data_IF_922804198704
#
_entry.id   IF_922804198704
#
_cell.length_a   1.000
_cell.length_b   1.000
_cell.length_c   1.000
_cell.angle_alpha   90.00
_cell.angle_beta   90.00
_cell.angle_gamma   90.00
#
_symmetry.space_group_name_H-M   'P 1'
#
loop_
_entity.id
_entity.type
_entity.pdbx_description
1 polymer ?
#
# COMPACT_ATOMS: atom_id res chain seq x y z
N UNK A 1 34.57 -0.48 -28.26
CA UNK A 1 35.10 -1.41 -27.75
C UNK A 1 34.04 -2.32 -26.72
N UNK A 2 33.31 -3.53 -26.82
CA UNK A 2 32.49 -3.89 -26.19
C UNK A 2 33.41 -4.43 -24.91
N UNK A 3 33.25 -4.66 -23.62
CA UNK A 3 33.96 -5.03 -22.28
C UNK A 3 32.59 -6.09 -22.21
N UNK A 4 32.94 -7.24 -22.32
CA UNK A 4 31.99 -8.43 -21.59
C UNK A 4 31.92 -8.97 -20.70
N UNK A 5 30.64 -9.35 -20.32
CA UNK A 5 29.87 -10.01 -18.73
C UNK A 5 31.12 -10.54 -17.77
N UNK A 6 31.63 -10.57 -17.03
CA UNK A 6 32.03 -12.00 -15.94
C UNK A 6 30.74 -12.33 -14.92
N UNK A 7 30.39 -13.12 -15.43
CA UNK A 7 29.42 -13.54 -14.70
C UNK A 7 30.24 -14.68 -13.34
N UNK A 8 30.50 -14.29 -12.09
CA UNK A 8 31.53 -15.49 -11.28
C UNK A 8 30.07 -16.77 -10.71
N UNK A 9 29.93 -17.80 -11.16
CA UNK A 9 29.87 -18.27 -10.97
C UNK A 9 30.60 -19.50 -10.07
N UNK A 10 30.16 -20.09 -8.80
CA UNK A 10 30.76 -20.88 -8.11
C UNK A 10 31.66 -21.04 -7.13
N UNK A 11 30.65 -21.04 -5.48
CA UNK A 11 31.27 -21.83 -4.46
C UNK A 11 30.68 -22.74 -3.85
N UNK A 12 30.55 -23.97 -4.77
CA UNK A 12 29.48 -25.11 -3.87
C UNK A 12 30.53 -25.17 -2.15
N UNK A 13 29.67 -25.05 -1.30
CA UNK A 13 29.61 -26.03 -0.18
C UNK A 13 29.06 -26.90 0.71
N UNK A 14 29.91 -28.26 0.83
CA UNK A 14 29.24 -29.31 1.16
C UNK A 14 28.27 -29.34 2.58
N UNK A 15 27.39 -29.81 2.74
CA UNK A 15 26.75 -30.85 3.95
C UNK A 15 26.69 -30.02 5.49
N UNK A 16 25.28 -30.16 5.66
CA UNK A 16 24.91 -30.13 6.58
C UNK A 16 23.72 -30.92 6.67
N UNK A 17 23.43 -32.12 6.71
CA UNK A 17 22.08 -32.87 7.35
C UNK A 17 21.39 -32.51 7.99
N UNK A 18 19.89 -32.11 8.02
CA UNK A 18 19.11 -31.71 8.46
C UNK A 18 18.11 -33.04 9.09
N UNK A 19 17.92 -33.78 9.91
CA UNK A 19 17.25 -34.79 10.43
C UNK A 19 15.94 -34.63 10.20
N UNK A 20 14.89 -34.66 9.19
CA UNK A 20 13.56 -34.50 9.42
C UNK A 20 13.25 -35.83 10.19
N UNK A 21 12.64 -35.69 11.34
CA UNK A 21 11.67 -36.78 11.76
C UNK A 21 10.58 -36.74 11.62
N UNK A 22 10.38 -37.34 10.10
CA UNK A 22 8.82 -37.83 9.44
C UNK A 22 7.82 -38.41 10.73
N UNK A 23 6.91 -37.87 11.63
CA UNK A 23 6.26 -39.23 12.05
C UNK A 23 4.96 -39.05 11.58
N UNK A 24 5.40 -40.70 10.53
CA UNK A 24 4.39 -41.53 9.69
C UNK A 24 3.64 -41.86 11.11
N UNK A 25 2.00 -41.37 10.79
CA UNK A 25 1.09 -42.37 11.61
C UNK A 25 0.45 -43.28 10.47
N UNK A 26 0.73 -44.70 10.81
CA UNK A 26 0.25 -45.89 10.39
C UNK A 26 -1.02 -45.81 10.65
N UNK A 27 -2.15 -45.64 10.01
CA UNK A 27 -3.44 -46.22 10.68
C UNK A 27 -3.48 -47.48 10.16
N UNK A 28 -3.48 -48.68 11.03
CA UNK A 28 -3.41 -50.24 10.79
C UNK A 28 -4.73 -50.33 10.52
N UNK A 29 -4.58 -50.72 9.35
CA UNK A 29 -5.84 -51.73 8.72
C UNK A 29 -5.84 -52.80 9.04
N UNK A 30 -6.54 -53.40 9.96
CA UNK A 30 -6.87 -54.80 10.32
C UNK A 30 -7.81 -55.42 9.21
N UNK A 31 -7.18 -56.22 8.21
CA UNK A 31 -7.94 -57.29 7.66
C UNK A 31 -7.69 -58.63 8.19
N UNK A 32 -8.72 -58.85 9.11
CA UNK A 32 -9.14 -60.12 9.45
C UNK A 32 -10.38 -60.43 8.92
N UNK A 33 -10.44 -61.75 8.16
CA UNK A 33 -11.47 -62.13 7.46
C UNK A 33 -12.91 -62.43 7.84
N UNK A 34 -13.55 -62.53 6.54
CA UNK A 34 -14.64 -63.46 6.10
C UNK A 34 -15.49 -63.74 7.21
N UNK A 35 -16.50 -63.59 7.41
CA UNK A 35 -18.19 -63.94 7.75
C UNK A 35 -19.15 -62.39 7.83
N UNK A 36 -20.19 -62.66 6.89
CA UNK A 36 -21.27 -62.01 6.83
C UNK A 36 -22.09 -61.34 7.69
N UNK A 37 -22.55 -60.18 8.01
CA UNK A 37 -24.10 -59.58 8.79
C UNK A 37 -23.07 -58.28 9.13
N UNK A 38 -24.30 -57.12 7.89
CA UNK A 38 -24.68 -55.62 8.54
C UNK A 38 -24.31 -55.39 9.61
N UNK A 39 -23.59 -54.19 9.49
CA UNK A 39 -23.70 -53.13 10.31
C UNK A 39 -23.11 -51.69 9.61
N UNK A 40 -23.06 -51.73 8.38
CA UNK A 40 -22.27 -50.61 7.43
C UNK A 40 -22.58 -49.37 7.14
N UNK A 41 -23.56 -48.75 7.65
CA UNK A 41 -24.30 -47.67 8.02
C UNK A 41 -24.43 -46.51 9.10
N UNK A 42 -23.51 -47.05 10.03
CA UNK A 42 -23.39 -46.10 11.25
C UNK A 42 -22.15 -45.04 11.73
N UNK A 43 -20.89 -46.17 10.86
CA UNK A 43 -19.55 -45.72 11.47
C UNK A 43 -19.29 -44.17 10.16
N UNK A 44 -19.58 -44.62 8.73
CA UNK A 44 -19.23 -43.40 7.99
C UNK A 44 -20.22 -42.21 8.36
N UNK A 45 -21.66 -42.10 8.78
CA UNK A 45 -22.78 -40.77 9.13
C UNK A 45 -21.80 -40.44 10.35
N UNK A 46 -21.15 -40.96 11.22
CA UNK A 46 -20.47 -40.39 12.47
C UNK A 46 -19.32 -39.25 12.18
N UNK A 47 -18.41 -39.38 10.90
CA UNK A 47 -17.62 -38.44 10.32
C UNK A 47 -18.13 -37.48 9.21
N UNK A 48 -19.26 -38.28 8.70
CA UNK A 48 -20.09 -37.18 7.46
C UNK A 48 -21.06 -35.73 8.87
N UNK A 49 -21.19 -36.13 9.75
CA UNK A 49 -22.20 -35.52 10.50
C UNK A 49 -21.48 -34.48 11.38
N UNK A 50 -20.21 -34.27 11.32
CA UNK A 50 -18.85 -33.52 12.12
C UNK A 50 -19.09 -31.91 11.06
N UNK A 51 -19.16 -32.57 9.81
CA UNK A 51 -18.67 -31.45 8.72
C UNK A 51 -19.63 -30.28 8.38
N UNK A 52 -20.69 -30.99 8.50
CA UNK A 52 -22.01 -29.88 8.62
C UNK A 52 -22.41 -28.77 9.70
N UNK A 53 -21.45 -28.81 10.82
CA UNK A 53 -21.50 -28.27 11.85
C UNK A 53 -20.27 -27.11 11.33
N UNK A 54 -21.86 -25.79 10.85
CA UNK A 54 -21.39 -24.43 11.23
C UNK A 54 -20.91 -23.97 11.98
N UNK A 55 -19.55 -23.33 11.86
CA UNK A 55 -18.92 -22.61 12.29
C UNK A 55 -19.14 -21.77 13.41
N UNK A 56 -18.71 -21.21 14.62
CA UNK A 56 -19.23 -20.21 15.24
C UNK A 56 -18.86 -19.05 15.15
N UNK A 57 -20.08 -17.86 14.76
CA UNK A 57 -19.69 -16.76 14.40
C UNK A 57 -18.06 -16.08 15.02
N UNK A 58 -17.28 -15.91 14.51
CA UNK A 58 -15.78 -15.41 14.88
C UNK A 58 -16.10 -14.29 16.07
N UNK A 59 -15.71 -13.96 17.02
CA UNK A 59 -15.75 -13.01 17.26
C UNK A 59 -13.77 -12.07 17.35
N UNK A 60 -14.65 -10.42 16.99
CA UNK A 60 -13.29 -10.02 17.09
C UNK A 60 -12.84 -9.32 18.46
N UNK A 61 -11.80 -9.61 18.99
CA UNK A 61 -11.39 -9.02 19.99
C UNK A 61 -11.10 -7.81 19.87
N UNK A 62 -11.50 -6.74 20.92
CA UNK A 62 -11.20 -5.17 21.22
C UNK A 62 -9.58 -5.08 20.84
N UNK A 63 -9.13 -4.38 19.88
CA UNK A 63 -7.59 -4.32 20.29
C UNK A 63 -7.52 -3.55 21.25
N UNK A 64 -5.90 -3.98 22.21
CA UNK A 64 -5.57 -3.47 23.23
C UNK A 64 -5.49 -1.53 23.21
N UNK A 65 -5.25 -1.16 24.22
CA UNK A 65 -5.14 -0.08 24.14
C UNK A 65 -3.71 0.49 24.35
N UNK A 66 -3.61 1.43 23.09
CA UNK A 66 -2.18 1.81 23.05
C UNK A 66 -1.53 2.53 23.83
N UNK A 67 -0.14 2.41 24.22
CA UNK A 67 1.20 2.76 24.73
C UNK A 67 1.50 4.20 24.24
N UNK A 68 1.93 5.22 25.17
CA UNK A 68 2.43 6.52 24.55
C UNK A 68 3.70 6.49 23.56
N UNK A 69 4.55 5.32 23.37
CA UNK A 69 5.32 5.20 22.60
C UNK A 69 5.40 3.70 22.56
N UNK A 70 5.92 3.39 21.14
CA UNK A 70 6.15 2.03 20.62
C UNK A 70 7.70 1.55 21.48
N UNK A 71 8.10 0.34 21.48
CA UNK A 71 9.24 -0.40 22.06
C UNK A 71 9.46 -0.81 20.60
N UNK A 72 11.42 -0.65 20.01
CA UNK A 72 12.05 -1.35 19.26
C UNK A 72 11.33 -1.47 17.64
N UNK A 73 10.59 -2.63 17.47
CA UNK A 73 10.06 -2.56 15.61
C UNK A 73 8.63 -2.35 15.99
N UNK A 74 7.97 -1.88 17.21
CA UNK A 74 6.58 -1.95 17.03
C UNK A 74 6.06 -0.79 16.13
N UNK A 75 4.93 -0.81 15.54
CA UNK A 75 4.35 0.36 14.66
C UNK A 75 4.43 1.50 15.53
N UNK A 76 4.60 2.82 14.83
CA UNK A 76 4.17 3.55 15.39
C UNK A 76 3.49 4.25 16.41
N UNK A 77 2.94 4.51 17.19
CA UNK A 77 2.12 5.46 17.85
C UNK A 77 1.58 6.04 17.37
N UNK A 78 0.06 7.11 17.58
CA UNK A 78 -0.42 7.77 16.91
C UNK A 78 0.18 9.25 17.66
N UNK A 79 0.72 9.06 18.51
CA UNK A 79 1.06 10.01 19.43
C UNK A 79 2.53 10.21 18.80
N UNK A 80 3.35 9.31 18.60
CA UNK A 80 4.69 9.34 17.78
C UNK A 80 4.36 9.69 16.62
N UNK A 81 3.44 9.40 15.60
CA UNK A 81 3.42 10.26 14.28
C UNK A 81 2.96 11.38 14.06
N UNK A 82 2.11 11.97 15.48
CA UNK A 82 1.76 13.36 15.52
C UNK A 82 3.16 14.23 15.75
N UNK A 83 3.50 13.55 16.45
CA UNK A 83 5.13 14.34 17.26
C UNK A 83 6.28 14.48 15.88
N UNK A 84 6.04 13.15 15.07
CA UNK A 84 6.90 13.36 14.15
C UNK A 84 6.71 14.47 12.82
N UNK A 85 5.41 14.53 12.25
CA UNK A 85 4.79 15.29 11.44
C UNK A 85 4.98 16.39 11.92
N UNK A 86 4.58 16.73 12.77
CA UNK A 86 4.80 18.42 13.90
C UNK A 86 6.17 18.81 14.04
N UNK A 87 7.35 17.88 13.77
CA UNK A 87 8.36 18.47 14.21
C UNK A 87 9.36 18.41 13.01
N UNK A 88 8.80 17.66 11.97
CA UNK A 88 9.58 18.01 10.38
C UNK A 88 9.35 19.01 9.61
N UNK A 89 8.01 19.74 10.05
CA UNK A 89 8.11 20.42 9.73
C UNK A 89 8.19 22.15 9.51
N UNK A 90 9.49 22.72 9.20
CA UNK A 90 9.91 23.86 9.46
C UNK A 90 9.10 24.84 9.21
N UNK A 91 9.16 26.62 9.62
CA UNK A 91 8.40 27.61 9.37
C UNK A 91 8.95 27.93 7.51
N UNK A 92 9.94 27.83 7.32
CA UNK A 92 10.42 27.76 6.06
C UNK A 92 9.71 27.10 5.15
N UNK A 93 9.92 25.49 5.30
CA UNK A 93 9.19 24.97 4.98
C UNK A 93 7.48 24.88 4.72
N UNK A 94 6.90 25.41 5.24
CA UNK A 94 5.31 25.94 5.38
C UNK A 94 5.18 26.80 4.16
N UNK A 95 5.79 27.52 4.16
CA UNK A 95 6.01 28.95 3.12
C UNK A 95 6.05 28.77 1.99
N UNK A 96 7.25 27.94 1.49
CA UNK A 96 8.22 27.69 0.62
C UNK A 96 7.30 26.47 -0.25
N UNK A 97 7.08 25.58 0.12
CA UNK A 97 6.26 24.55 -0.28
C UNK A 97 4.89 24.50 -1.19
N UNK A 98 4.20 23.50 -2.03
CA UNK A 98 2.97 23.59 -1.78
C UNK A 98 2.73 22.02 -1.80
N UNK A 99 1.51 21.75 -1.69
CA UNK A 99 0.50 20.48 -1.25
C UNK A 99 -0.16 20.32 -2.92
N UNK A 100 -0.91 19.15 -3.22
CA UNK A 100 -1.62 18.53 -4.02
C UNK A 100 -2.46 19.57 -4.45
N UNK A 101 -2.95 20.17 -3.98
CA UNK A 101 -4.59 21.18 -4.05
C UNK A 101 -3.87 22.61 -4.93
N UNK A 102 -2.36 22.78 -4.40
CA UNK A 102 -1.44 24.22 -4.63
C UNK A 102 -1.28 25.14 -3.25
N UNK A 103 -2.04 24.61 -2.45
CA UNK A 103 -1.72 25.40 -0.88
C UNK A 103 -0.38 25.01 -0.31
N UNK A 104 -0.30 26.07 0.76
CA UNK A 104 1.01 26.61 1.35
C UNK A 104 1.71 25.29 2.43
N UNK A 105 2.05 24.48 2.22
CA UNK A 105 2.83 23.87 3.00
C UNK A 105 3.01 22.65 1.90
N UNK A 106 4.25 21.53 2.61
CA UNK A 106 4.40 20.38 1.57
C UNK A 106 2.96 19.19 1.97
N UNK A 107 2.77 18.50 0.88
CA UNK A 107 1.97 17.02 0.88
C UNK A 107 2.97 16.36 1.73
N UNK A 108 2.07 15.73 3.02
CA UNK A 108 2.25 14.44 3.73
C UNK A 108 2.05 13.56 2.77
N UNK A 109 2.82 12.03 2.66
CA UNK A 109 2.43 11.15 1.79
C UNK A 109 2.71 9.88 3.25
N UNK A 110 3.28 9.74 3.68
CA UNK A 110 3.52 8.93 4.72
C UNK A 110 4.94 9.21 6.05
N UNK A 111 4.06 8.22 6.79
CA UNK A 111 4.74 8.83 8.31
C UNK A 111 4.90 7.42 8.77
N UNK A 112 6.66 6.41 8.72
CA UNK A 112 6.48 5.52 8.84
C UNK A 112 7.72 5.12 10.10
N UNK A 113 8.21 3.86 11.01
CA UNK A 113 9.17 3.57 11.85
C UNK A 113 10.37 3.32 10.99
N UNK A 114 11.24 4.34 11.36
CA UNK A 114 11.86 4.26 10.09
C UNK A 114 12.94 2.93 10.68
N UNK A 115 13.45 1.76 9.59
CA UNK A 115 14.05 0.83 9.73
C UNK A 115 15.53 1.05 10.61
N UNK A 116 16.37 0.75 11.93
CA UNK A 116 17.55 0.73 12.26
C UNK A 116 18.52 -0.26 11.12
N UNK A 117 20.04 0.25 11.01
CA UNK A 117 20.76 0.06 10.23
C UNK A 117 21.01 -1.61 10.93
N UNK A 118 20.68 -2.86 10.24
CA UNK A 118 20.97 -3.78 10.60
C UNK A 118 22.36 -4.15 11.12
N UNK A 119 23.27 -3.59 10.79
CA UNK A 119 24.69 -3.29 10.83
C UNK A 119 24.72 -2.26 11.89
N UNK A 120 24.29 -1.71 12.58
CA UNK A 120 24.04 -0.58 13.79
C UNK A 120 23.95 -0.92 14.97
N UNK A 121 24.68 -0.38 16.03
CA UNK A 121 24.33 -0.75 17.26
C UNK A 121 22.74 -0.08 17.43
N UNK A 122 22.57 0.43 19.28
CA UNK A 122 21.62 0.70 19.46
C UNK A 122 21.02 2.33 18.53
N UNK A 123 20.53 2.11 17.95
CA UNK A 123 20.18 3.74 16.96
C UNK A 123 19.24 4.04 17.83
N UNK A 124 18.75 5.24 17.98
CA UNK A 124 17.45 5.88 18.99
C UNK A 124 16.52 5.86 17.39
N UNK A 125 15.35 5.25 18.03
CA UNK A 125 14.21 5.21 17.34
C UNK A 125 13.59 6.39 16.62
N UNK A 126 13.70 5.98 15.48
CA UNK A 126 13.47 7.66 14.41
C UNK A 126 11.88 7.40 13.68
N UNK A 127 11.32 8.26 13.18
CA UNK A 127 10.16 8.19 12.14
C UNK A 127 10.39 8.52 10.71
N UNK A 128 10.47 8.27 9.86
CA UNK A 128 10.64 8.48 8.92
C UNK A 128 9.63 9.05 7.82
N UNK A 129 9.43 10.55 7.95
CA UNK A 129 8.13 11.41 7.42
C UNK A 129 8.49 11.78 5.86
N UNK A 130 7.41 11.29 5.37
CA UNK A 130 8.13 11.60 3.43
C UNK A 130 7.07 12.79 2.77
N UNK A 131 7.53 13.87 2.68
CA UNK A 131 6.54 14.39 1.65
C UNK A 131 6.58 14.92 0.15
N UNK A 132 5.79 15.59 -0.31
CA UNK A 132 6.23 15.85 -2.25
C UNK A 132 5.76 17.68 -1.70
N UNK A 133 6.80 18.38 -2.72
CA UNK A 133 6.43 19.89 -2.50
C UNK A 133 6.25 20.06 -4.29
N UNK A 134 4.84 20.23 -4.17
CA UNK A 134 4.29 20.02 -5.55
C UNK A 134 4.88 21.89 -6.82
N UNK A 135 5.10 22.50 -5.89
CA UNK A 135 5.46 23.67 -6.40
C UNK A 135 7.21 23.52 -6.88
N UNK A 136 8.11 22.48 -6.93
CA UNK A 136 9.03 21.82 -7.02
C UNK A 136 9.28 20.74 -7.54
N UNK A 137 8.05 19.70 -7.62
CA UNK A 137 8.38 18.21 -8.02
C UNK A 137 9.70 17.48 -7.23
N UNK A 138 9.61 17.49 -6.16
CA UNK A 138 10.45 16.93 -5.37
C UNK A 138 9.91 16.14 -4.12
N UNK A 139 10.24 15.21 -3.48
CA UNK A 139 10.14 14.16 -2.53
C UNK A 139 10.99 14.84 -1.75
N UNK A 140 10.56 15.44 -0.13
CA UNK A 140 11.45 15.70 0.90
C UNK A 140 11.39 14.45 1.85
N UNK A 141 12.41 13.89 2.23
CA UNK A 141 12.42 12.77 3.19
C UNK A 141 12.71 13.06 4.64
N UNK A 142 12.27 13.19 5.64
CA UNK A 142 12.91 13.85 6.75
C UNK A 142 12.98 12.21 8.26
N UNK A 143 14.20 11.92 8.82
CA UNK A 143 14.36 11.04 9.05
C UNK A 143 14.23 12.01 11.30
N UNK A 144 13.40 11.54 11.88
CA UNK A 144 12.83 12.58 13.05
C UNK A 144 13.39 11.30 14.60
N UNK A 145 14.22 11.83 14.92
CA UNK A 145 14.03 11.32 16.45
C UNK A 145 12.91 11.03 17.14
N UNK A 146 13.09 10.29 17.38
CA UNK A 146 11.11 10.73 18.52
C UNK A 146 11.46 10.65 19.86
N UNK A 147 12.52 10.66 20.49
CA UNK A 147 12.63 10.80 21.81
C UNK A 147 13.18 12.17 22.05
N UNK A 148 13.85 12.89 20.69
CA UNK A 148 14.26 14.27 21.31
C UNK A 148 13.31 15.74 20.20
N UNK A 149 12.00 14.44 19.58
CA UNK A 149 11.55 15.61 18.44
C UNK A 149 12.23 16.16 17.99
N UNK A 150 13.16 15.72 17.66
CA UNK A 150 14.30 16.75 16.11
C UNK A 150 14.24 15.84 14.93
N UNK A 151 14.85 16.96 13.57
CA UNK A 151 15.18 16.46 12.98
C UNK A 151 16.91 15.98 12.77
N UNK A 152 16.93 14.76 12.64
CA UNK A 152 17.76 13.89 12.68
C UNK A 152 18.56 14.28 11.54
N UNK A 153 18.19 13.66 10.10
CA UNK A 153 18.40 14.07 8.90
C UNK A 153 17.02 14.19 7.74
N UNK A 154 17.40 14.88 6.51
CA UNK A 154 16.75 15.62 5.63
C UNK A 154 16.81 15.25 3.89
N UNK A 155 16.67 14.89 3.27
CA UNK A 155 16.97 14.28 1.63
C UNK A 155 16.12 14.68 0.87
N UNK A 156 16.35 15.57 -0.11
CA UNK A 156 15.63 15.89 -1.36
C UNK A 156 15.65 15.21 -2.86
N UNK A 157 14.49 14.73 -3.31
CA UNK A 157 15.26 13.90 -4.29
C UNK A 157 14.37 14.65 -5.31
N UNK A 158 14.58 14.56 -6.88
CA UNK A 158 13.64 14.22 -8.27
C UNK A 158 13.53 13.19 -8.69
N UNK A 159 12.18 13.22 -9.61
CA UNK A 159 12.21 11.87 -10.60
C UNK A 159 11.94 10.57 -9.66
N UNK A 160 11.79 10.74 -8.28
CA UNK A 160 11.31 9.37 -7.44
C UNK A 160 9.71 9.68 -7.27
N UNK A 161 8.94 8.57 -7.13
CA UNK A 161 7.61 8.46 -6.95
C UNK A 161 7.23 7.21 -5.82
N UNK A 162 6.99 7.96 -4.37
CA UNK A 162 6.41 7.09 -3.23
C UNK A 162 5.20 6.81 -3.58
N UNK A 163 4.26 5.68 -3.27
CA UNK A 163 2.96 5.63 -2.78
C UNK A 163 1.99 6.94 -3.02
N UNK A 164 1.08 6.91 -3.49
CA UNK A 164 0.09 7.93 -3.42
C UNK A 164 -0.86 8.33 -1.95
N UNK A 165 -0.84 8.89 -0.86
CA UNK A 165 -1.50 9.82 -0.09
C UNK A 165 -2.91 9.40 -0.46
N UNK A 166 -4.19 9.54 0.75
CA UNK A 166 -5.62 9.58 1.09
C UNK A 166 -5.77 10.94 -0.19
N UNK A 167 -5.10 12.07 0.69
CA UNK A 167 -5.57 13.24 0.23
C UNK A 167 -5.14 13.66 -1.80
N UNK A 168 -3.73 12.62 -1.88
CA UNK A 168 -3.96 12.76 -3.44
C UNK A 168 -4.95 11.86 -4.31
N UNK A 169 -5.22 11.09 -3.78
CA UNK A 169 -6.28 10.13 -4.37
C UNK A 169 -7.08 10.85 -4.36
N UNK A 170 -7.96 11.60 -3.43
CA UNK A 170 -8.84 12.55 -2.93
C UNK A 170 -8.78 13.60 -4.54
N UNK A 171 -7.84 14.25 -4.40
CA UNK A 171 -7.90 15.23 -5.13
C UNK A 171 -7.36 14.71 -6.84
N UNK A 172 -7.16 13.50 -6.84
CA UNK A 172 -6.98 13.01 -8.49
C UNK A 172 -8.41 12.91 -8.97
N UNK A 173 -9.30 12.07 -8.03
CA UNK A 173 -11.12 11.76 -8.50
C UNK A 173 -11.42 13.18 -8.62
N UNK A 174 -11.01 13.75 -7.60
CA UNK A 174 -11.75 15.61 -7.79
C UNK A 174 -11.10 15.95 -8.93
N UNK A 175 -10.25 15.93 -9.66
CA UNK A 175 -9.95 16.60 -11.22
C UNK A 175 -10.44 15.35 -11.91
N UNK A 176 -10.78 14.34 -12.01
CA UNK A 176 -11.47 13.32 -12.63
C UNK A 176 -12.79 13.85 -12.71
N UNK A 177 -13.93 13.63 -11.67
CA UNK A 177 -14.94 13.92 -11.89
C UNK A 177 -15.13 15.63 -12.33
N UNK A 178 -13.97 16.88 -12.52
CA UNK A 178 -14.53 18.10 -13.23
C UNK A 178 -14.06 17.92 -14.77
N UNK A 179 -12.55 16.66 -15.10
CA UNK A 179 -12.45 16.78 -16.45
C UNK A 179 -13.98 16.02 -17.47
N UNK A 180 -13.30 16.06 -18.93
CA UNK A 180 -14.64 15.99 -19.39
C UNK A 180 -14.22 14.36 -19.94
N UNK A 181 -12.99 14.11 -19.58
CA UNK A 181 -12.46 12.55 -19.97
C UNK A 181 -13.09 11.80 -18.40
N UNK A 182 -13.79 12.07 -17.32
CA UNK A 182 -14.23 11.83 -16.34
C UNK A 182 -15.94 11.29 -16.48
N UNK A 183 -16.47 11.87 -17.89
CA UNK A 183 -17.58 11.75 -18.18
C UNK A 183 -18.50 10.05 -17.98
N UNK A 184 -17.38 8.98 -18.43
CA UNK A 184 -17.75 7.84 -17.83
C UNK A 184 -18.07 7.09 -16.53
N UNK A 185 -16.95 7.23 -15.49
CA UNK A 185 -17.12 7.78 -14.37
C UNK A 185 -18.39 8.29 -13.69
N UNK A 186 -18.27 9.29 -14.17
CA UNK A 186 -19.91 10.38 -13.06
C UNK A 186 -21.64 9.18 -13.83
N UNK A 187 -21.31 8.76 -15.36
CA UNK A 187 -22.37 8.04 -15.87
C UNK A 187 -22.40 6.57 -15.15
N UNK A 188 -21.43 5.45 -14.94
CA UNK A 188 -20.97 4.25 -14.12
C UNK A 188 -22.21 4.46 -12.81
N UNK A 189 -20.98 5.53 -11.73
CA UNK A 189 -21.50 5.87 -10.53
C UNK A 189 -23.16 6.46 -10.64
N UNK A 190 -23.73 6.78 -11.57
CA UNK A 190 -24.92 7.45 -11.83
C UNK A 190 -25.86 6.03 -11.97
N UNK A 191 -25.72 4.93 -12.64
CA UNK A 191 -25.97 3.99 -13.24
C UNK A 191 -25.89 2.84 -12.19
N UNK A 192 -24.90 2.52 -11.37
CA UNK A 192 -24.68 1.92 -9.91
C UNK A 192 -25.83 2.59 -8.72
N UNK A 193 -25.59 3.80 -8.60
CA UNK A 193 -26.25 4.25 -7.33
C UNK A 193 -27.56 5.04 -7.83
N UNK A 194 -27.96 5.37 -8.83
CA UNK A 194 -28.84 6.34 -8.71
C UNK A 194 -28.88 7.43 -8.77
N UNK A 195 -27.42 8.35 -8.65
CA UNK A 195 -26.86 9.42 -8.03
C UNK A 195 -26.02 10.19 -8.74
N UNK A 196 -26.15 11.24 -8.80
CA UNK A 196 -25.11 12.09 -9.26
C UNK A 196 -23.59 11.90 -8.27
N UNK A 197 -22.46 11.83 -9.16
CA UNK A 197 -21.22 11.74 -8.52
C UNK A 197 -20.85 13.34 -8.74
N UNK A 198 -20.71 13.62 -7.63
CA UNK A 198 -20.27 15.46 -7.62
C UNK A 198 -18.95 15.34 -6.91
N UNK A 199 -18.97 14.73 -5.99
CA UNK A 199 -17.88 14.82 -4.99
C UNK A 199 -16.73 13.38 -4.68
N UNK A 200 -15.31 13.09 -4.10
CA UNK A 200 -14.74 12.19 -4.39
C UNK A 200 -15.00 10.86 -3.18
N UNK A 201 -15.53 11.63 -1.92
CA UNK A 201 -16.17 11.05 -0.84
C UNK A 201 -17.48 10.22 -0.86
N UNK A 202 -17.73 10.00 -2.02
CA UNK A 202 -18.78 9.00 -2.83
C UNK A 202 -18.45 8.29 -3.31
N UNK A 203 -17.31 7.74 -3.08
CA UNK A 203 -16.11 7.01 -4.11
C UNK A 203 -15.57 6.16 -2.63
N UNK A 204 -14.56 4.71 -2.56
CA UNK A 204 -13.52 4.44 -2.27
C UNK A 204 -12.84 4.48 -3.37
N UNK A 205 -11.34 4.78 -2.83
CA UNK A 205 -10.42 5.20 -3.48
C UNK A 205 -9.23 4.34 -3.10
N UNK A 206 -8.11 4.13 -4.03
CA UNK A 206 -7.01 3.77 -4.16
C UNK A 206 -6.43 3.46 -5.43
N UNK A 207 -5.12 3.74 -5.32
CA UNK A 207 -4.62 4.10 -6.64
C UNK A 207 -3.35 3.84 -7.10
N UNK A 208 -2.37 4.39 -7.94
CA UNK A 208 -1.01 3.71 -7.91
C UNK A 208 -0.07 4.52 -8.77
N UNK A 209 0.96 5.17 -8.36
CA UNK A 209 1.91 5.52 -9.22
C UNK A 209 2.01 5.74 -10.86
N UNK A 210 1.86 6.51 -11.94
CA UNK A 210 1.93 5.94 -13.19
C UNK A 210 3.18 7.19 -13.72
N UNK A 211 4.09 5.89 -14.31
CA UNK A 211 5.49 6.55 -15.09
C UNK A 211 4.97 5.99 -16.43
N UNK A 212 5.38 7.30 -17.60
CA UNK A 212 5.28 6.89 -18.75
C UNK A 212 6.17 5.53 -18.92
N UNK A 213 6.96 5.03 -18.71
CA UNK A 213 8.09 3.87 -19.06
C UNK A 213 6.92 2.31 -18.72
N UNK A 214 5.62 2.94 -18.10
CA UNK A 214 5.16 1.50 -17.47
C UNK A 214 4.19 1.15 -19.03
N UNK A 215 4.12 2.14 -19.85
CA UNK A 215 3.37 1.13 -21.24
C UNK A 215 4.42 1.60 -22.44
N UNK A 216 3.85 1.24 -23.56
CA UNK A 216 4.94 0.88 -24.84
C UNK A 216 4.71 1.83 -25.22
N UNK A 217 3.43 2.38 -25.88
CA UNK A 217 3.23 3.93 -26.47
C UNK A 217 2.06 5.27 -25.29
N UNK A 218 2.91 6.30 -24.94
CA UNK A 218 2.64 7.31 -24.37
C UNK A 218 2.06 8.44 -25.12
N UNK A 219 0.97 9.01 -24.55
CA UNK A 219 0.17 10.28 -25.15
C UNK A 219 0.94 11.62 -25.02
N UNK A 220 0.86 12.20 -25.75
CA UNK A 220 2.31 13.65 -25.94
C UNK A 220 1.70 14.34 -24.12
N UNK A 221 0.33 13.68 -23.97
CA UNK A 221 -0.40 15.10 -22.61
C UNK A 221 -0.13 14.39 -21.47
N UNK A 222 0.72 12.74 -21.59
CA UNK A 222 1.31 11.60 -20.34
C UNK A 222 2.53 11.89 -20.16
N UNK A 223 3.65 12.79 -21.06
CA UNK A 223 4.99 12.61 -21.17
C UNK A 223 6.08 12.99 -20.65
N UNK A 224 5.28 14.14 -19.75
CA UNK A 224 5.99 14.53 -18.55
C UNK A 224 6.07 13.36 -17.08
N UNK A 225 5.07 11.90 -17.05
CA UNK A 225 5.04 11.65 -16.34
C UNK A 225 5.75 10.78 -15.85
N UNK A 226 6.37 10.92 -14.30
CA UNK A 226 7.76 10.08 -14.13
C UNK A 226 8.65 11.01 -13.62
N UNK A 227 8.59 12.38 -14.18
CA UNK A 227 9.11 13.99 -13.76
C UNK A 227 7.72 14.44 -13.26
N UNK A 228 6.30 14.54 -12.98
CA UNK A 228 5.38 15.18 -13.11
C UNK A 228 4.76 13.46 -11.91
N UNK A 229 4.19 14.01 -10.95
CA UNK A 229 3.36 13.09 -10.14
C UNK A 229 2.20 13.24 -10.74
N UNK A 230 2.06 11.94 -11.37
CA UNK A 230 1.04 11.46 -12.22
C UNK A 230 0.41 10.02 -11.33
N UNK A 231 -0.83 9.55 -11.71
CA UNK A 231 -1.71 8.44 -10.87
C UNK A 231 -3.05 7.79 -11.45
N UNK A 232 -2.79 6.66 -11.80
CA UNK A 232 -3.90 6.19 -11.64
C UNK A 232 -4.93 5.64 -10.89
N UNK A 233 -5.97 6.73 -10.49
CA UNK A 233 -6.90 6.57 -9.39
C UNK A 233 -7.74 5.37 -9.81
N UNK A 234 -7.80 4.34 -8.75
CA UNK A 234 -8.93 3.55 -9.47
C UNK A 234 -10.43 3.51 -7.93
N UNK A 235 -11.54 3.47 -8.41
CA UNK A 235 -12.65 3.80 -8.09
C UNK A 235 -13.45 2.75 -7.81
N UNK A 236 -14.12 2.86 -7.09
CA UNK A 236 -14.86 2.00 -6.15
C UNK A 236 -16.43 2.93 -5.43
N UNK A 237 -17.53 2.40 -5.74
CA UNK A 237 -18.82 2.70 -5.15
C UNK A 237 -18.34 2.21 -3.88
N UNK A 238 -19.03 3.19 -2.88
CA UNK A 238 -18.71 2.53 -1.51
C UNK A 238 -20.18 1.45 -1.31
N UNK A 239 -19.66 0.21 -1.17
CA UNK A 239 -20.03 -0.77 -0.82
C UNK A 239 -20.84 -1.46 -1.96
N UNK A 240 -20.48 -1.26 -3.01
CA UNK A 240 -20.87 -1.15 -4.23
C UNK A 240 -19.56 -1.80 -5.45
N UNK A 241 -20.17 -1.39 -6.30
CA UNK A 241 -19.13 -2.44 -7.71
C UNK A 241 -17.78 -1.38 -8.32
N UNK A 242 -16.42 -1.53 -8.62
CA UNK A 242 -15.83 -1.07 -8.89
C UNK A 242 -15.96 -0.12 -10.55
N UNK A 243 -15.56 1.30 -10.63
CA UNK A 243 -15.86 1.82 -11.84
C UNK A 243 -14.91 1.93 -12.58
N UNK A 244 -14.70 1.82 -14.07
CA UNK A 244 -13.84 1.74 -14.84
C UNK A 244 -12.97 2.77 -14.98
N UNK A 245 -11.70 3.08 -14.45
CA UNK A 245 -10.97 4.00 -14.55
C UNK A 245 -9.47 3.83 -15.05
N UNK A 246 -9.29 2.98 -15.44
CA UNK A 246 -7.89 1.96 -15.76
C UNK A 246 -7.30 2.99 -17.08
N UNK A 247 -7.98 3.43 -17.87
CA UNK A 247 -7.85 4.11 -19.29
C UNK A 247 -7.30 5.51 -18.80
N UNK A 248 -7.64 5.94 -17.60
CA UNK A 248 -7.69 7.40 -17.02
C UNK A 248 -6.39 7.79 -16.19
N UNK A 249 -5.34 8.81 -16.24
CA UNK A 249 -4.48 9.11 -15.72
C UNK A 249 -4.50 10.38 -15.20
N UNK A 250 -4.10 10.66 -13.94
CA UNK A 250 -3.90 12.14 -13.73
C UNK A 250 -2.79 12.62 -13.25
N UNK A 251 -2.04 13.58 -13.73
CA UNK A 251 -1.29 14.69 -13.25
C UNK A 251 -1.20 15.49 -12.40
N UNK A 252 -0.92 15.42 -11.45
CA UNK A 252 -1.42 16.39 -10.25
C UNK A 252 -0.51 17.38 -10.05
N UNK A 253 0.54 17.34 -10.96
CA UNK A 253 1.97 18.39 -10.69
C UNK A 253 0.54 19.47 -11.72
N UNK A 254 0.35 19.12 -12.80
CA UNK A 254 -0.02 20.18 -14.18
C UNK A 254 -1.84 20.20 -13.79
N UNK A 255 -2.22 19.63 -12.31
CA UNK A 255 -3.73 19.36 -12.61
C UNK A 255 -4.71 18.90 -13.62
N UNK A 256 -4.07 18.07 -14.78
CA UNK A 256 -4.45 18.00 -16.28
C UNK A 256 -5.10 16.16 -15.81
N UNK A 257 -5.96 16.14 -16.68
CA UNK A 257 -6.13 14.42 -16.54
C UNK A 257 -5.59 14.66 -18.39
N UNK A 258 -5.52 12.96 -18.56
CA UNK A 258 -4.91 12.54 -20.02
C UNK A 258 -5.68 10.84 -19.87
N UNK A 259 -5.70 10.52 -21.33
CA UNK A 259 -5.90 8.75 -21.49
C UNK A 259 -5.20 8.04 -22.30
N UNK A 260 -4.84 6.71 -21.25
CA UNK A 260 -4.42 6.31 -22.15
C UNK A 260 -5.67 5.16 -23.17
N UNK A 261 -4.75 5.27 -24.85
CA UNK A 261 -5.46 4.74 -26.26
C UNK A 261 -6.36 3.42 -25.61
#
# INVERSE_FOLDING_TARGET
>A
MRDIVRRHLGKVVAGTTVAVAAAAVLVGVNLSGSEAGGSGDRQANAAAAKQDAVAKDGVVEAAPEEGAKGVGSDPLTDEEIERAEKASVSGRLRSSARDVEGDRGPQLLSTNLSEPDPNGGDAPRSAEVVYYDYKKDTVITKTVNLETGKVADTVTTKNVQPPPSQEELAEGARLLIADPLGKGLKKDFKHATGKTLTSPDQLQLSGMVFRKETVKRVPASLGECGRNRCLQVVTKVKSGPWIDTRALVVDLSTRTVGRLG
#
